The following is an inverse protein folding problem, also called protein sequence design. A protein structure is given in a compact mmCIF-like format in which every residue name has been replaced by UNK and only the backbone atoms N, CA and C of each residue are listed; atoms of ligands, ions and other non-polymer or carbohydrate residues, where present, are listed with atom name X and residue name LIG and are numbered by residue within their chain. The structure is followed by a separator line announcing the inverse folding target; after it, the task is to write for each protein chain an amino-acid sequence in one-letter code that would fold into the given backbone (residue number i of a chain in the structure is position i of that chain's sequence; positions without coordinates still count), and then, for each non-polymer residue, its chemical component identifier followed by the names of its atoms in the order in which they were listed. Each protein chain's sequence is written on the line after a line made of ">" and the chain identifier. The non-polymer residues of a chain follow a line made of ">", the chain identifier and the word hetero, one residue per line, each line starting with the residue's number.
data_IF_249149573034
#
_entry.id   IF_249149573034
#
_cell.length_a   1.000
_cell.length_b   1.000
_cell.length_c   1.000
_cell.angle_alpha   90.00
_cell.angle_beta   90.00
_cell.angle_gamma   90.00
#
_symmetry.space_group_name_H-M   'P 1'
#
loop_
_entity.id
_entity.type
_entity.pdbx_description
1 polymer ?
#
# COMPACT_ATOMS: atom_id res chain seq x y z
N UNK A 1 -4.35 -30.59 38.54
CA UNK A 1 -5.16 -29.95 39.65
C UNK A 1 -4.23 -29.71 40.49
N UNK A 2 -4.12 -28.40 40.75
CA UNK A 2 -4.19 -27.39 42.39
C UNK A 2 -4.25 -25.98 41.82
N UNK A 3 -5.79 -25.64 42.32
CA UNK A 3 -6.16 -24.27 42.71
C UNK A 3 -5.67 -24.29 44.08
N UNK A 4 -5.32 -22.62 44.25
CA UNK A 4 -5.58 -22.15 45.39
C UNK A 4 -5.61 -20.70 45.37
N UNK A 5 -6.92 -20.17 45.30
CA UNK A 5 -7.12 -18.35 45.60
C UNK A 5 -8.51 -18.55 46.10
N UNK A 6 -8.27 -17.50 47.17
CA UNK A 6 -7.62 -16.55 47.75
C UNK A 6 -7.75 -15.81 49.09
N UNK A 7 -7.24 -14.64 49.17
CA UNK A 7 -7.39 -13.99 51.09
C UNK A 7 -7.58 -12.48 50.92
N UNK A 8 -8.80 -12.54 50.56
CA UNK A 8 -9.30 -11.00 50.80
C UNK A 8 -8.34 -10.55 52.28
N UNK A 9 -7.78 -8.77 51.68
CA UNK A 9 -7.98 -8.22 52.81
C UNK A 9 -8.19 -7.07 52.46
N UNK A 10 -9.32 -6.29 53.06
CA UNK A 10 -9.92 -4.87 53.38
C UNK A 10 -9.12 -4.18 54.20
N UNK A 11 -8.85 -3.15 53.86
CA UNK A 11 -8.53 -2.00 54.55
C UNK A 11 -9.04 -0.62 54.24
N UNK A 12 -9.63 0.08 55.02
CA UNK A 12 -10.19 1.76 54.52
C UNK A 12 -9.44 2.23 55.22
N UNK A 13 -8.73 3.83 55.28
CA UNK A 13 -9.26 5.10 55.67
C UNK A 13 -8.10 6.06 55.22
N UNK A 14 -8.98 7.30 54.86
CA UNK A 14 -8.33 8.79 54.75
C UNK A 14 -7.54 9.27 54.05
N UNK A 15 -7.62 10.12 53.04
CA UNK A 15 -7.42 11.52 52.41
C UNK A 15 -5.98 11.92 52.97
N UNK A 16 -4.89 11.64 51.91
CA UNK A 16 -3.94 12.95 52.13
C UNK A 16 -3.35 13.42 50.85
N UNK A 17 -3.32 14.76 50.48
CA UNK A 17 -3.36 15.81 49.31
C UNK A 17 -1.88 15.10 49.29
N UNK A 18 -1.30 15.14 47.65
CA UNK A 18 -0.25 15.32 47.19
C UNK A 18 -0.22 15.56 45.87
N UNK A 19 0.39 16.60 45.22
CA UNK A 19 0.36 17.42 44.65
C UNK A 19 0.88 16.54 42.88
N UNK A 20 0.14 17.03 42.14
CA UNK A 20 0.50 16.53 40.43
C UNK A 20 2.23 16.82 39.88
N UNK A 21 2.50 15.91 39.50
CA UNK A 21 3.36 15.92 38.46
C UNK A 21 2.97 14.82 37.46
N UNK A 22 1.81 14.96 36.58
CA UNK A 22 1.81 14.16 35.65
C UNK A 22 2.31 14.44 34.30
N UNK A 23 3.77 13.34 34.15
CA UNK A 23 4.21 13.83 32.87
C UNK A 23 3.18 12.96 31.88
N UNK A 24 2.76 13.85 30.61
CA UNK A 24 1.99 13.09 30.20
C UNK A 24 2.71 13.02 28.84
N UNK A 25 3.45 12.09 28.41
CA UNK A 25 3.96 11.66 27.15
C UNK A 25 2.46 11.46 26.38
N UNK A 26 2.17 12.48 25.32
CA UNK A 26 0.97 12.22 24.51
C UNK A 26 2.22 11.54 23.41
N UNK A 27 1.91 10.43 23.36
CA UNK A 27 2.65 10.06 21.86
C UNK A 27 1.06 9.72 21.25
N UNK A 28 1.02 10.89 20.20
CA UNK A 28 0.19 11.44 19.19
C UNK A 28 0.41 10.30 17.85
N UNK A 29 -0.84 9.56 18.38
CA UNK A 29 -1.51 8.27 17.31
C UNK A 29 -1.77 9.26 16.13
N UNK A 30 -1.51 8.79 15.23
CA UNK A 30 -2.53 9.25 13.73
C UNK A 30 -3.70 8.38 13.92
N UNK A 31 -4.68 9.26 14.35
CA UNK A 31 -6.06 8.47 15.17
C UNK A 31 -7.05 8.42 14.01
N UNK A 32 -6.78 8.03 12.99
CA UNK A 32 -7.94 8.26 11.72
C UNK A 32 -7.02 7.03 10.59
N UNK A 33 -6.27 6.01 11.02
CA UNK A 33 -5.93 4.85 10.49
C UNK A 33 -6.75 3.38 10.76
N UNK A 34 -7.72 3.88 11.89
CA UNK A 34 -8.57 2.76 12.53
C UNK A 34 -9.58 2.49 11.51
N UNK A 35 -10.50 3.57 11.01
CA UNK A 35 -11.82 3.77 10.59
C UNK A 35 -11.72 3.39 9.38
N UNK A 36 -10.64 3.81 8.26
CA UNK A 36 -10.76 3.86 7.04
C UNK A 36 -9.91 2.31 6.42
N UNK A 37 -9.73 1.90 7.65
CA UNK A 37 -9.01 0.42 7.36
C UNK A 37 -10.33 -0.90 7.81
N UNK A 38 -10.75 -0.48 8.77
CA UNK A 38 -12.28 -1.40 8.78
C UNK A 38 -13.38 -0.94 8.22
N UNK A 39 -13.16 -0.03 7.05
CA UNK A 39 -14.41 0.33 6.14
C UNK A 39 -14.50 -0.32 5.15
N UNK A 40 -12.62 0.00 4.77
CA UNK A 40 -12.12 -0.97 3.18
C UNK A 40 -12.15 -2.72 3.74
N UNK A 41 -11.79 -3.08 5.02
CA UNK A 41 -12.06 -4.56 5.41
C UNK A 41 -13.64 -5.03 5.69
N UNK A 42 -14.50 -4.10 5.86
CA UNK A 42 -16.32 -4.38 5.55
C UNK A 42 -16.45 -4.57 4.14
N UNK A 43 -16.06 -4.17 3.25
CA UNK A 43 -16.09 -3.60 2.08
C UNK A 43 -15.73 -4.86 1.04
N UNK A 44 -15.08 -5.33 1.16
CA UNK A 44 -14.38 -6.44 0.76
C UNK A 44 -14.84 -8.11 1.63
N UNK A 45 -15.65 -8.03 2.51
CA UNK A 45 -16.10 -9.35 3.22
C UNK A 45 -18.17 -9.56 3.55
N UNK A 46 -18.34 -8.27 2.62
CA UNK A 46 -19.87 -8.63 2.65
C UNK A 46 -20.76 -9.76 1.59
N UNK A 47 -20.05 -10.81 1.39
CA UNK A 47 -20.86 -12.10 1.05
C UNK A 47 -20.20 -13.29 1.96
N UNK A 48 -21.02 -13.31 2.81
CA UNK A 48 -20.40 -14.92 3.20
C UNK A 48 -22.38 -14.67 4.24
N UNK A 49 -22.83 -15.04 3.19
CA UNK A 49 -24.17 -16.20 3.93
C UNK A 49 -24.02 -17.26 3.47
N UNK A 50 -23.84 -18.74 4.44
CA UNK A 50 -23.91 -19.99 4.55
C UNK A 50 -23.09 -20.85 4.36
N UNK A 51 -22.32 -21.53 5.09
CA UNK A 51 -21.77 -22.69 4.77
C UNK A 51 -21.15 -23.22 6.30
N UNK A 52 -22.44 -24.35 6.75
CA UNK A 52 -21.77 -24.88 7.99
C UNK A 52 -20.85 -25.52 8.39
N UNK A 53 -20.82 -25.60 9.60
CA UNK A 53 -19.83 -25.72 10.33
C UNK A 53 -19.30 -27.36 10.47
N UNK A 54 -17.75 -28.32 10.28
CA UNK A 54 -17.80 -29.33 10.40
C UNK A 54 -16.18 -29.14 10.17
N UNK A 55 -15.54 -29.16 11.73
CA UNK A 55 -13.83 -29.42 12.12
C UNK A 55 -13.55 -30.74 11.01
N UNK A 56 -13.19 -30.95 10.44
CA UNK A 56 -11.94 -32.00 10.16
C UNK A 56 -9.87 -31.19 10.40
N UNK A 57 -9.44 -32.35 10.63
CA UNK A 57 -7.69 -31.83 11.26
C UNK A 57 -7.34 -31.99 9.64
N UNK A 58 -6.17 -30.96 9.80
CA UNK A 58 -5.72 -30.22 8.78
C UNK A 58 -4.44 -32.11 8.46
N UNK A 59 -4.61 -32.79 7.39
CA UNK A 59 -3.47 -33.32 7.06
C UNK A 59 -2.78 -32.83 6.41
N UNK A 60 -1.40 -32.77 6.09
CA UNK A 60 -0.13 -32.31 5.88
C UNK A 60 -0.35 -32.64 4.11
N UNK A 61 -0.50 -31.31 3.41
CA UNK A 61 -0.86 -31.26 1.83
C UNK A 61 0.58 -31.89 1.19
N UNK A 62 0.38 -32.79 0.28
CA UNK A 62 1.48 -33.69 -0.51
C UNK A 62 1.97 -32.50 -1.16
N UNK A 63 3.07 -32.54 -2.06
CA UNK A 63 3.23 -31.93 -2.99
C UNK A 63 2.51 -32.03 -4.03
N UNK A 64 1.83 -30.92 -5.32
CA UNK A 64 1.30 -30.68 -5.85
C UNK A 64 2.16 -31.39 -7.51
N UNK A 65 2.16 -32.20 -8.13
CA UNK A 65 3.17 -32.54 -9.28
C UNK A 65 2.41 -31.99 -10.11
N UNK A 66 3.08 -31.11 -10.61
CA UNK A 66 2.89 -30.16 -12.13
C UNK A 66 2.15 -31.16 -13.30
N UNK A 67 1.21 -30.91 -13.14
CA UNK A 67 -0.01 -30.97 -14.68
C UNK A 67 0.20 -30.12 -15.29
N UNK A 68 1.02 -30.29 -16.48
CA UNK A 68 1.07 -28.92 -17.26
C UNK A 68 -0.31 -29.01 -18.10
N UNK A 69 -0.79 -27.38 -17.34
CA UNK A 69 -1.32 -26.91 -17.92
C UNK A 69 -1.52 -26.23 -19.40
N UNK A 70 -2.47 -26.04 -20.32
CA UNK A 70 -2.98 -26.21 -21.49
C UNK A 70 -2.81 -24.70 -21.00
N UNK A 71 -2.15 -23.63 -21.94
CA UNK A 71 -1.90 -22.29 -21.54
C UNK A 71 -3.12 -21.29 -22.33
N UNK A 72 -4.15 -22.46 -22.80
CA UNK A 72 -5.73 -22.10 -23.48
C UNK A 72 -6.90 -21.85 -22.57
N UNK A 73 -6.78 -22.87 -21.28
CA UNK A 73 -7.91 -22.92 -20.40
C UNK A 73 -8.16 -21.96 -19.23
N UNK A 74 -7.47 -20.87 -19.02
CA UNK A 74 -7.32 -19.58 -18.07
C UNK A 74 -9.25 -19.19 -18.59
N UNK A 75 -9.68 -19.22 -17.74
CA UNK A 75 -10.94 -18.05 -18.36
C UNK A 75 -10.45 -16.96 -18.05
N UNK A 76 -10.91 -15.80 -19.52
CA UNK A 76 -10.24 -14.34 -19.13
C UNK A 76 -11.09 -13.89 -18.34
N UNK A 77 -10.78 -12.95 -17.01
CA UNK A 77 -11.39 -12.59 -16.34
C UNK A 77 -12.18 -11.51 -16.65
N UNK A 78 -13.62 -11.42 -16.66
CA UNK A 78 -14.63 -10.62 -16.53
C UNK A 78 -14.40 -9.27 -16.03
N UNK A 79 -14.53 -8.08 -16.91
CA UNK A 79 -14.37 -6.67 -16.57
C UNK A 79 -15.57 -6.67 -16.06
N UNK A 80 -15.51 -5.52 -14.54
CA UNK A 80 -16.78 -5.05 -14.20
C UNK A 80 -16.99 -3.88 -15.04
N UNK A 81 -18.39 -3.61 -14.92
CA UNK A 81 -18.90 -2.55 -15.45
C UNK A 81 -18.46 -1.32 -14.56
N UNK A 82 -18.25 -0.10 -15.30
CA UNK A 82 -17.67 0.84 -14.61
C UNK A 82 -18.56 1.22 -13.26
N UNK A 83 -18.43 1.65 -12.25
CA UNK A 83 -18.96 2.31 -11.27
C UNK A 83 -18.33 3.37 -10.67
N UNK A 84 -18.71 3.70 -9.77
CA UNK A 84 -17.88 4.57 -8.63
C UNK A 84 -16.96 4.00 -7.96
N UNK A 85 -15.78 4.50 -7.56
CA UNK A 85 -14.76 3.35 -6.46
C UNK A 85 -14.19 4.99 -5.89
N UNK A 86 -13.56 3.98 -4.96
CA UNK A 86 -12.89 4.91 -3.90
C UNK A 86 -11.56 4.63 -4.29
N UNK A 87 -11.29 5.93 -3.81
CA UNK A 87 -9.63 6.46 -3.45
C UNK A 87 -8.84 6.78 -2.11
N UNK A 88 -8.27 5.73 -1.57
CA UNK A 88 -8.07 6.17 -0.19
C UNK A 88 -6.64 6.06 -0.31
N UNK A 89 -6.04 6.83 0.56
CA UNK A 89 -4.85 7.31 0.69
C UNK A 89 -3.58 6.21 1.57
N UNK A 90 -2.86 5.82 0.38
CA UNK A 90 -1.35 5.08 0.87
C UNK A 90 -0.46 5.82 1.18
N UNK A 91 0.09 5.61 2.55
CA UNK A 91 1.57 6.22 3.09
C UNK A 91 2.35 4.96 2.60
N UNK A 92 3.46 5.60 2.11
CA UNK A 92 4.44 4.80 1.59
C UNK A 92 6.05 6.04 2.21
N UNK A 93 6.52 4.34 2.81
CA UNK A 93 8.02 5.02 3.24
C UNK A 93 9.13 4.80 2.39
N UNK A 94 9.45 6.73 2.65
CA UNK A 94 10.66 6.81 1.09
C UNK A 94 11.86 6.12 1.76
N UNK A 95 11.94 5.02 1.85
CA UNK A 95 12.93 4.38 2.60
C UNK A 95 14.16 4.25 1.77
N UNK A 96 13.79 4.37 0.16
CA UNK A 96 15.30 4.35 -0.94
C UNK A 96 15.76 6.47 -0.74
N UNK A 97 14.98 7.02 0.17
CA UNK A 97 15.60 8.08 0.63
C UNK A 97 16.29 8.50 1.57
N UNK A 98 16.85 7.56 2.19
CA UNK A 98 17.43 7.48 3.67
C UNK A 98 18.43 7.72 3.14
N UNK A 99 19.74 8.45 4.13
CA UNK A 99 19.52 9.47 4.69
C UNK A 99 18.57 11.05 4.18
N UNK A 100 17.94 11.21 4.72
CA UNK A 100 17.03 13.03 4.33
C UNK A 100 18.02 13.74 4.43
N UNK A 101 18.76 14.23 3.20
CA UNK A 101 19.92 14.83 3.53
C UNK A 101 19.35 16.31 3.07
N UNK A 102 18.02 16.75 2.27
CA UNK A 102 17.35 18.41 2.22
C UNK A 102 15.60 17.89 1.68
N UNK A 103 15.26 18.24 2.50
CA UNK A 103 14.00 18.76 2.13
C UNK A 103 13.51 20.20 1.88
N UNK A 104 12.68 20.30 0.65
CA UNK A 104 11.88 21.96 0.01
C UNK A 104 10.99 21.38 -0.37
N UNK A 105 9.81 22.53 -0.31
CA UNK A 105 8.85 22.49 -1.21
C UNK A 105 8.52 23.23 -1.95
N UNK A 106 7.75 23.12 -3.11
CA UNK A 106 7.26 24.13 -4.48
C UNK A 106 5.77 23.41 -4.61
N UNK A 107 5.32 24.43 -5.91
CA UNK A 107 4.02 25.04 -6.40
C UNK A 107 3.02 24.99 -4.76
N UNK A 108 3.73 26.51 -3.99
CA UNK A 108 2.62 26.48 -2.75
C UNK A 108 2.65 25.45 -1.72
N UNK A 109 3.19 24.69 -1.90
CA UNK A 109 3.54 23.62 -0.70
C UNK A 109 4.19 23.74 0.42
N UNK A 110 3.65 24.05 1.80
CA UNK A 110 4.40 24.31 2.85
C UNK A 110 4.14 23.37 4.39
N UNK A 111 5.43 23.49 4.78
CA UNK A 111 5.43 22.54 6.03
C UNK A 111 4.55 23.24 7.45
N UNK A 112 4.40 22.02 8.27
CA UNK A 112 3.49 22.69 9.38
C UNK A 112 4.01 21.25 10.70
N UNK A 113 4.18 21.91 11.64
CA UNK A 113 4.66 20.76 13.06
C UNK A 113 3.36 19.86 13.22
N UNK A 114 3.56 19.11 14.00
CA UNK A 114 2.11 18.11 14.48
C UNK A 114 0.72 19.33 15.27
N UNK A 115 1.49 20.08 15.93
CA UNK A 115 0.02 21.57 16.22
C UNK A 115 -0.01 22.10 15.27
N UNK A 116 0.36 22.22 14.10
CA UNK A 116 -0.45 22.73 12.75
C UNK A 116 0.41 24.12 12.43
N UNK A 117 1.34 24.53 13.32
CA UNK A 117 2.28 25.67 13.20
C UNK A 117 3.08 26.26 12.15
N UNK A 118 2.79 26.68 10.66
CA UNK A 118 3.98 26.89 9.53
C UNK A 118 5.58 26.99 10.09
N UNK A 119 5.94 26.01 9.59
CA UNK A 119 7.55 25.85 9.23
C UNK A 119 7.97 26.72 7.89
N UNK A 120 8.81 27.42 8.31
CA UNK A 120 9.65 28.16 6.79
C UNK A 120 10.64 27.33 6.27
N UNK A 121 10.86 27.29 5.06
CA UNK A 121 11.79 26.11 4.26
C UNK A 121 13.17 26.09 4.95
N UNK A 122 13.77 27.34 5.02
CA UNK A 122 15.32 27.44 5.90
C UNK A 122 14.98 26.94 7.41
N UNK A 123 14.28 26.95 7.76
CA UNK A 123 13.95 26.45 8.90
C UNK A 123 13.47 25.13 9.43
N UNK A 124 13.03 24.46 8.45
CA UNK A 124 12.86 23.10 8.23
C UNK A 124 14.16 22.18 8.56
N UNK A 125 14.95 22.17 7.60
CA UNK A 125 16.21 21.64 7.08
C UNK A 125 16.93 21.68 8.67
N UNK A 126 16.77 23.25 9.45
CA UNK A 126 17.90 23.00 10.33
C UNK A 126 17.23 22.10 11.52
N UNK A 127 15.78 21.97 11.93
CA UNK A 127 15.15 21.35 12.80
C UNK A 127 14.97 19.88 12.67
N UNK A 128 15.65 19.34 11.12
CA UNK A 128 16.00 17.88 10.93
C UNK A 128 17.43 17.68 11.12
N UNK A 129 18.29 18.36 11.25
CA UNK A 129 20.21 18.15 11.80
C UNK A 129 19.62 18.18 13.42
N UNK A 130 19.28 19.10 13.65
CA UNK A 130 19.01 19.58 14.96
C UNK A 130 18.01 18.43 16.28
N UNK A 131 17.24 18.10 15.96
CA UNK A 131 16.04 17.33 16.44
C UNK A 131 16.42 16.07 16.23
N UNK A 132 16.34 14.83 17.14
CA UNK A 132 16.15 13.43 17.22
C UNK A 132 14.59 13.16 17.38
N UNK A 133 13.73 13.51 17.83
CA UNK A 133 12.60 13.51 17.21
C UNK A 133 11.53 14.56 16.95
N UNK A 134 10.15 14.14 16.39
CA UNK A 134 9.55 14.84 15.60
C UNK A 134 8.60 14.30 14.71
N UNK A 135 7.59 15.08 14.62
CA UNK A 135 6.33 15.08 13.28
C UNK A 135 6.69 16.07 12.77
N UNK A 136 6.63 15.97 11.31
CA UNK A 136 6.50 17.15 10.46
C UNK A 136 5.75 17.14 9.37
N UNK A 137 4.74 17.46 8.72
CA UNK A 137 3.80 17.92 7.78
C UNK A 137 4.16 18.53 6.85
N UNK A 138 4.43 17.84 5.36
CA UNK A 138 4.24 18.97 4.07
C UNK A 138 3.75 18.72 3.10
N UNK A 139 3.20 19.93 2.37
CA UNK A 139 2.46 19.52 1.23
C UNK A 139 1.63 20.70 1.20
N UNK A 140 0.49 20.66 -0.07
CA UNK A 140 -0.83 20.89 -0.57
C UNK A 140 -1.57 20.42 -1.73
N UNK A 141 -2.76 21.16 -1.87
CA UNK A 141 -3.44 21.05 -3.00
C UNK A 141 -2.67 21.28 -4.12
N UNK A 142 -2.32 20.71 -4.98
CA UNK A 142 -1.53 20.73 -6.38
C UNK A 142 -0.34 21.17 -6.01
N UNK A 143 0.50 20.97 -5.06
CA UNK A 143 1.99 21.62 -4.37
C UNK A 143 2.72 20.09 -5.04
N UNK A 144 4.15 20.07 -4.45
CA UNK A 144 4.65 19.09 -4.32
C UNK A 144 6.03 19.20 -3.63
N UNK A 145 6.55 18.01 -2.93
CA UNK A 145 7.29 18.04 -1.53
C UNK A 145 8.82 17.41 -2.33
N UNK A 146 9.87 17.64 -2.04
CA UNK A 146 10.87 17.71 -2.84
C UNK A 146 12.07 16.92 -1.89
N UNK A 147 12.31 15.46 -1.50
CA UNK A 147 13.01 14.61 -0.81
C UNK A 147 14.20 14.37 -1.52
N UNK A 148 15.29 14.81 -1.12
CA UNK A 148 16.52 14.79 -1.64
C UNK A 148 16.37 15.02 -2.91
N UNK A 149 15.98 16.18 -3.50
CA UNK A 149 15.80 16.38 -4.80
C UNK A 149 14.68 15.39 -5.75
N UNK A 150 13.91 14.75 -5.15
CA UNK A 150 12.64 13.84 -6.19
C UNK A 150 11.83 14.51 -5.57
N UNK A 151 10.74 14.67 -6.33
CA UNK A 151 9.53 15.50 -6.19
C UNK A 151 8.16 14.57 -6.16
N UNK A 152 7.81 14.69 -4.80
CA UNK A 152 6.50 14.37 -4.60
C UNK A 152 5.08 14.51 -4.16
N UNK A 153 3.91 14.29 -4.41
CA UNK A 153 2.74 14.72 -4.35
C UNK A 153 2.22 14.28 -3.58
N UNK A 154 0.56 15.02 -2.68
CA UNK A 154 0.23 15.01 -1.69
C UNK A 154 0.74 15.30 -0.41
N UNK A 155 0.60 14.34 0.91
CA UNK A 155 1.50 15.10 1.97
C UNK A 155 3.06 14.05 1.93
N UNK A 156 3.66 15.05 2.63
CA UNK A 156 5.07 14.05 3.34
C UNK A 156 4.96 14.11 4.44
N UNK A 157 4.97 13.63 5.47
CA UNK A 157 5.03 13.50 7.10
C UNK A 157 6.65 12.62 6.92
N UNK A 158 7.29 14.03 7.91
CA UNK A 158 8.66 13.56 8.20
C UNK A 158 9.18 13.20 10.08
N UNK A 159 9.11 11.97 9.68
CA UNK A 159 8.82 11.27 11.52
C UNK A 159 10.21 10.83 11.87
N UNK A 160 10.58 11.30 13.02
CA UNK A 160 11.74 11.28 13.56
C UNK A 160 11.23 9.94 14.68
N UNK A 161 11.57 8.72 15.35
CA UNK A 161 11.36 8.15 16.80
C UNK A 161 12.49 8.13 17.61
N UNK A 162 13.43 9.13 17.53
CA UNK A 162 14.36 8.55 18.19
C UNK A 162 15.80 7.56 17.33
N UNK A 163 15.17 6.67 15.56
CA UNK A 163 16.05 6.21 14.88
C UNK A 163 16.49 6.79 13.62
N UNK A 164 16.55 8.01 13.93
CA UNK A 164 16.84 8.88 12.85
C UNK A 164 15.51 9.49 11.77
N UNK A 165 15.53 10.36 10.89
CA UNK A 165 14.64 10.70 10.01
C UNK A 165 14.09 10.01 9.34
N UNK A 166 13.05 9.82 8.75
CA UNK A 166 11.96 8.87 7.68
C UNK A 166 10.88 9.97 7.49
N UNK A 167 11.11 10.04 5.65
CA UNK A 167 9.91 10.78 4.91
C UNK A 167 8.72 9.74 4.90
N UNK A 168 7.65 10.31 4.73
CA UNK A 168 6.38 8.87 4.46
C UNK A 168 5.35 9.98 3.73
N UNK A 169 5.75 9.48 2.87
CA UNK A 169 4.64 9.78 1.44
C UNK A 169 3.20 9.37 1.83
N UNK A 170 2.13 10.50 1.94
CA UNK A 170 0.88 10.33 2.16
C UNK A 170 -0.23 10.36 0.91
N UNK A 171 -0.59 9.84 0.18
CA UNK A 171 -1.44 10.13 -1.12
C UNK A 171 -2.28 8.92 -1.70
N UNK A 172 -2.82 9.70 -2.29
CA UNK A 172 -4.17 8.66 -3.11
C UNK A 172 -3.74 7.80 -4.03
N UNK A 173 -4.12 6.61 -3.84
CA UNK A 173 -3.94 5.11 -4.19
C UNK A 173 -3.74 5.40 -5.95
N UNK A 174 -5.20 6.03 -6.58
CA UNK A 174 -4.42 6.26 -8.12
C UNK A 174 -3.17 6.93 -8.41
N UNK A 175 -2.80 7.76 -7.81
CA UNK A 175 -1.45 8.84 -7.79
C UNK A 175 -0.80 7.75 -7.53
N UNK A 176 -0.27 7.00 -6.33
CA UNK A 176 0.37 5.98 -6.15
C UNK A 176 0.53 4.96 -7.35
N UNK A 177 -0.25 4.47 -7.78
CA UNK A 177 -0.54 3.58 -8.87
C UNK A 177 0.24 4.32 -9.77
N UNK A 178 0.08 5.04 -10.77
CA UNK A 178 0.49 5.69 -11.82
C UNK A 178 1.79 5.91 -11.53
N UNK A 179 2.46 6.02 -10.52
CA UNK A 179 3.68 6.66 -10.16
C UNK A 179 4.72 5.00 -10.28
N UNK A 180 4.14 3.98 -9.66
CA UNK A 180 4.38 2.64 -9.69
C UNK A 180 4.97 2.04 -10.75
N UNK A 181 3.70 2.28 -11.82
CA UNK A 181 3.90 1.74 -12.91
C UNK A 181 4.65 2.56 -14.12
N UNK A 182 5.09 3.61 -14.09
CA UNK A 182 5.91 4.15 -14.98
C UNK A 182 7.41 4.33 -13.93
N UNK A 183 7.41 3.80 -12.92
CA UNK A 183 8.88 3.46 -12.53
C UNK A 183 9.18 1.74 -12.68
N UNK A 184 8.14 1.37 -12.81
CA UNK A 184 8.30 -0.55 -13.02
C UNK A 184 8.45 -0.85 -14.29
N UNK A 185 7.63 0.36 -15.78
CA UNK A 185 7.43 -0.17 -16.89
C UNK A 185 7.71 1.19 -17.58
N UNK A 186 8.54 0.97 -18.81
CA UNK A 186 8.64 2.02 -19.76
C UNK A 186 6.91 2.38 -20.16
N UNK A 187 7.24 4.13 -20.59
CA UNK A 187 6.00 4.29 -20.59
C UNK A 187 5.24 4.29 -21.82
N UNK A 188 6.29 3.87 -22.90
CA UNK A 188 5.99 3.72 -24.29
C UNK A 188 6.02 2.21 -24.90
N UNK A 189 5.51 1.18 -23.46
CA UNK A 189 5.37 0.13 -23.85
C UNK A 189 3.52 0.15 -24.32
N UNK A 190 3.28 -1.19 -24.67
CA UNK A 190 2.12 -0.96 -24.76
C UNK A 190 0.59 -0.56 -23.91
N UNK A 191 -0.37 0.42 -24.16
CA UNK A 191 -1.31 0.44 -22.87
C UNK A 191 -2.13 -1.04 -22.30
N UNK A 192 -2.48 -1.27 -23.21
CA UNK A 192 -2.66 -2.82 -22.44
C UNK A 192 -1.91 -3.78 -21.11
N UNK A 193 -0.22 -3.79 -21.93
CA UNK A 193 0.48 -4.10 -20.47
C UNK A 193 0.74 -3.35 -19.34
N UNK A 194 0.48 -1.35 -19.74
CA UNK A 194 0.62 -0.81 -18.38
C UNK A 194 -1.22 -0.77 -17.44
N UNK A 195 -1.77 -1.28 -18.63
CA UNK A 195 -2.87 -1.50 -17.50
C UNK A 195 -3.03 -2.74 -16.30
N UNK A 196 -2.40 -3.67 -17.57
CA UNK A 196 -2.43 -4.89 -16.48
C UNK A 196 -1.61 -4.51 -15.67
N UNK A 197 -0.32 -4.05 -15.39
CA UNK A 197 0.65 -3.67 -14.19
C UNK A 197 -0.53 -2.39 -13.49
N UNK A 198 -1.16 -2.02 -13.72
CA UNK A 198 -1.97 -0.96 -12.62
C UNK A 198 -2.85 -1.44 -11.99
N UNK A 199 -3.24 -2.72 -12.46
CA UNK A 199 -4.44 -3.30 -11.66
C UNK A 199 -3.60 -4.63 -10.72
N UNK A 200 -2.43 -5.01 -10.54
CA UNK A 200 -1.25 -5.77 -9.83
C UNK A 200 -0.94 -4.94 -9.03
N UNK A 201 -0.63 -3.81 -9.37
CA UNK A 201 0.05 -2.81 -8.80
C UNK A 201 -0.67 -2.21 -7.13
N UNK A 202 -2.11 -1.75 -8.01
CA UNK A 202 -3.09 -1.20 -7.03
C UNK A 202 -3.44 -2.48 -6.17
N UNK A 203 -3.46 -4.00 -6.43
CA UNK A 203 -4.11 -4.74 -5.70
C UNK A 203 -2.98 -4.93 -4.52
N UNK A 204 -1.85 -5.17 -5.15
CA UNK A 204 -0.24 -5.00 -3.89
C UNK A 204 -0.79 -4.05 -2.82
N UNK A 205 -0.98 -2.78 -3.38
CA UNK A 205 -0.92 -1.36 -2.37
C UNK A 205 -1.88 -1.65 -1.56
N UNK A 206 -3.12 -1.90 -1.97
CA UNK A 206 -4.31 -2.03 -0.97
C UNK A 206 -4.49 -3.31 -0.02
N UNK A 207 -3.61 -4.53 0.02
CA UNK A 207 -3.58 -5.38 0.62
C UNK A 207 -2.03 -5.15 1.37
N UNK A 208 -1.09 -3.83 1.56
CA UNK A 208 -0.52 -3.25 2.39
C UNK A 208 -1.16 -2.28 3.00
N UNK A 209 -2.28 -1.97 3.02
CA UNK A 209 -3.29 -0.85 3.33
C UNK A 209 -4.15 -2.04 4.64
N UNK A 210 -4.31 -3.27 4.06
CA UNK A 210 -4.94 -3.44 4.88
C UNK A 210 -4.21 -4.10 6.02
N UNK A 211 -2.86 -4.53 5.44
CA UNK A 211 -2.01 -5.33 6.09
C UNK A 211 -0.43 -4.39 6.54
N UNK A 212 -0.36 -3.88 7.49
CA UNK A 212 0.54 -2.60 6.88
C UNK A 212 1.83 -3.06 7.51
N UNK A 213 3.02 -2.24 6.85
CA UNK A 213 4.21 -2.75 7.82
C UNK A 213 4.37 -2.21 9.00
N UNK A 214 4.11 -0.94 9.21
CA UNK A 214 3.83 -0.52 10.52
C UNK A 214 2.94 0.46 10.86
N UNK A 215 2.23 1.05 12.16
CA UNK A 215 1.29 1.79 12.31
C UNK A 215 1.66 3.24 11.52
N UNK A 216 2.98 3.86 11.29
CA UNK A 216 2.96 4.72 10.16
C UNK A 216 3.03 4.78 9.24
N UNK A 217 2.99 3.53 8.48
CA UNK A 217 2.90 3.44 7.04
C UNK A 217 2.78 1.99 6.60
N UNK A 218 2.07 2.02 5.21
CA UNK A 218 1.61 0.88 4.73
C UNK A 218 2.72 0.02 4.33
N UNK A 219 3.67 0.36 3.19
CA UNK A 219 4.49 -0.11 2.47
C UNK A 219 6.02 0.73 2.24
N UNK A 220 6.66 0.59 1.55
CA UNK A 220 8.13 1.33 1.53
C UNK A 220 8.30 1.03 -0.19
N UNK A 221 9.48 1.86 -0.59
CA UNK A 221 9.37 2.43 -1.65
C UNK A 221 10.66 1.95 -2.71
N UNK A 222 11.53 0.71 -1.87
CA UNK A 222 12.27 -0.17 -2.54
C UNK A 222 12.01 -1.69 -3.17
N UNK A 223 12.78 -2.12 -4.18
CA UNK A 223 12.17 -3.34 -4.62
C UNK A 223 11.87 -4.32 -3.59
N UNK A 224 11.81 -4.48 -2.68
CA UNK A 224 11.67 -5.69 -1.76
C UNK A 224 9.96 -5.31 -1.79
N UNK A 225 9.09 -4.04 -1.77
CA UNK A 225 8.08 -3.56 -2.45
C UNK A 225 7.63 -3.43 -3.75
N UNK A 226 7.49 -2.25 -4.00
CA UNK A 226 7.34 -1.67 -5.43
C UNK A 226 8.26 -0.80 -5.94
N UNK A 227 8.76 -0.52 -6.74
CA UNK A 227 9.20 0.93 -7.25
C UNK A 227 8.70 1.87 -7.22
N UNK A 228 8.58 2.88 -6.28
CA UNK A 228 7.99 4.17 -6.47
C UNK A 228 8.62 5.25 -6.07
N UNK A 229 8.29 6.26 -7.22
CA UNK A 229 9.66 7.41 -7.86
C UNK A 229 8.87 8.61 -7.62
N UNK A 230 7.72 8.61 -7.06
CA UNK A 230 7.01 10.00 -6.68
C UNK A 230 6.09 10.56 -7.94
N UNK A 231 6.42 11.93 -8.36
CA UNK A 231 5.87 12.55 -9.55
C UNK A 231 6.56 12.30 -10.51
N UNK A 232 7.67 12.12 -10.66
CA UNK A 232 8.83 11.88 -12.09
C UNK A 232 8.89 10.77 -12.90
N UNK A 233 8.05 9.84 -11.74
CA UNK A 233 7.50 8.32 -12.98
C UNK A 233 6.39 8.44 -14.08
N UNK A 234 4.97 9.00 -12.85
CA UNK A 234 4.37 9.35 -13.97
C UNK A 234 4.29 10.35 -15.20
N UNK A 235 3.52 9.74 -16.39
CA UNK A 235 3.62 9.79 -17.37
C UNK A 235 2.36 9.76 -17.77
N UNK A 236 1.87 11.07 -19.19
CA UNK A 236 0.41 10.66 -19.14
C UNK A 236 0.24 9.14 -19.78
N UNK A 237 0.86 8.53 -20.31
CA UNK A 237 0.75 7.07 -20.60
C UNK A 237 0.13 6.07 -19.12
N UNK A 238 0.90 6.54 -18.12
CA UNK A 238 1.04 6.09 -16.85
C UNK A 238 -0.27 6.26 -16.40
N UNK A 239 -0.73 7.14 -16.18
CA UNK A 239 -1.37 8.08 -16.14
C UNK A 239 -2.94 7.05 -16.39
N UNK A 240 -3.09 7.59 -17.53
CA UNK A 240 -4.43 6.89 -18.90
C UNK A 240 -4.21 5.17 -18.13
N UNK A 241 -3.19 4.86 -18.34
CA UNK A 241 -3.14 2.80 -17.77
C UNK A 241 -4.13 2.84 -16.77
N UNK A 242 -3.45 3.77 -15.26
CA UNK A 242 -4.05 3.82 -14.43
C UNK A 242 -5.55 4.25 -14.31
N UNK A 243 -6.13 5.12 -14.63
CA UNK A 243 -7.17 5.70 -15.00
C UNK A 243 -8.10 5.22 -15.79
N UNK A 244 -7.72 4.15 -17.12
CA UNK A 244 -8.57 3.05 -17.51
C UNK A 244 -9.02 1.93 -16.46
N UNK A 245 -8.64 1.57 -15.45
CA UNK A 245 -8.08 0.75 -14.46
C UNK A 245 -8.82 1.00 -13.44
N UNK A 246 -9.36 2.37 -13.02
CA UNK A 246 -9.68 2.60 -11.81
C UNK A 246 -10.30 1.90 -11.16
N UNK A 247 -9.74 1.46 -9.89
CA UNK A 247 -10.48 0.54 -8.82
C UNK A 247 -10.62 -0.79 -9.25
N UNK A 248 -9.59 -1.10 -10.44
CA UNK A 248 -9.97 -2.66 -10.94
C UNK A 248 -8.61 -3.30 -9.98
N UNK A 249 -9.36 -4.31 -9.24
CA UNK A 249 -8.42 -5.57 -8.69
C UNK A 249 -8.13 -6.93 -8.91
N UNK A 250 -7.21 -7.69 -8.67
CA UNK A 250 -7.75 -9.33 -8.67
C UNK A 250 -8.02 -9.61 -7.22
N UNK A 251 -8.99 -10.91 -7.21
CA UNK A 251 -9.50 -11.06 -6.61
C UNK A 251 -9.66 -12.54 -6.60
N UNK A 252 -9.90 -13.33 -5.57
CA UNK A 252 -9.78 -14.80 -5.69
C UNK A 252 -10.39 -15.48 -4.46
N UNK A 253 -11.85 -15.42 -5.13
CA UNK A 253 -12.94 -16.27 -3.95
C UNK A 253 -13.40 -15.42 -3.43
N UNK A 254 -13.72 -14.17 -3.48
CA UNK A 254 -13.98 -13.14 -2.89
C UNK A 254 -12.84 -12.39 -2.00
N UNK A 255 -11.52 -13.17 -1.95
CA UNK A 255 -10.82 -11.96 -1.03
C UNK A 255 -9.46 -11.68 -2.06
N UNK A 256 -9.07 -10.43 -1.88
CA UNK A 256 -8.37 -9.61 -2.38
C UNK A 256 -6.74 -10.21 -2.34
N UNK A 257 -6.62 -10.04 -3.16
CA UNK A 257 -4.81 -10.57 -3.72
C UNK A 257 -3.61 -9.95 -3.80
N UNK A 258 -3.00 -10.42 -3.33
CA UNK A 258 -1.59 -9.86 -2.97
C UNK A 258 -0.79 -10.29 -4.60
N UNK A 259 -1.11 -9.36 -5.39
CA UNK A 259 -0.33 -9.74 -6.62
C UNK A 259 0.87 -9.32 -7.34
N UNK A 260 2.10 -10.44 -7.11
CA UNK A 260 3.55 -9.95 -7.42
C UNK A 260 4.07 -10.32 -8.87
N UNK A 261 5.36 -9.61 -8.95
CA UNK A 261 5.58 -9.09 -10.79
C UNK A 261 6.56 -9.21 -10.50
N UNK A 262 7.30 -9.72 -11.81
CA UNK A 262 9.00 -9.66 -11.65
C UNK A 262 9.38 -9.02 -13.64
N UNK A 263 10.45 -8.99 -13.37
CA UNK A 263 10.59 -8.34 -15.07
C UNK A 263 10.61 -9.32 -16.00
N UNK A 264 11.20 -10.23 -15.96
CA UNK A 264 11.27 -11.36 -16.76
C UNK A 264 10.48 -13.18 -15.67
N UNK A 265 10.10 -13.73 -16.73
CA UNK A 265 9.80 -15.08 -16.54
C UNK A 265 10.14 -15.83 -15.51
N UNK A 266 11.89 -16.15 -15.68
CA UNK A 266 12.35 -16.68 -15.27
C UNK A 266 12.95 -15.80 -13.88
N UNK A 267 12.83 -14.89 -13.29
CA UNK A 267 12.93 -13.99 -12.24
C UNK A 267 11.12 -14.30 -11.54
N UNK A 268 9.85 -14.36 -12.34
CA UNK A 268 8.79 -14.26 -11.60
C UNK A 268 9.13 -16.06 -11.37
N UNK A 269 9.08 -16.99 -12.13
CA UNK A 269 9.10 -18.99 -11.58
C UNK A 269 10.29 -19.06 -10.19
N UNK A 270 11.42 -18.37 -10.03
CA UNK A 270 12.45 -18.61 -9.34
C UNK A 270 11.73 -17.49 -8.27
N UNK A 271 10.96 -16.59 -8.44
CA UNK A 271 11.22 -15.62 -7.08
C UNK A 271 9.93 -16.08 -6.34
N UNK A 272 9.18 -15.97 -6.80
CA UNK A 272 7.40 -16.23 -7.09
C UNK A 272 6.51 -17.67 -7.09
N UNK A 273 7.38 -18.43 -7.73
CA UNK A 273 6.80 -19.77 -7.92
C UNK A 273 6.21 -20.45 -6.73
N UNK A 274 7.03 -20.37 -5.80
CA UNK A 274 6.36 -21.03 -4.43
C UNK A 274 5.40 -20.41 -4.14
N UNK A 275 5.44 -18.39 -4.26
CA UNK A 275 4.60 -17.78 -3.38
C UNK A 275 2.75 -17.22 -4.05
N UNK A 276 2.91 -17.89 -5.20
CA UNK A 276 1.71 -17.84 -5.87
C UNK A 276 2.01 -17.59 -7.19
N UNK A 277 0.97 -17.07 -8.00
CA UNK A 277 0.68 -16.07 -9.28
C UNK A 277 1.51 -15.02 -9.56
N UNK A 278 2.46 -14.68 -10.50
CA UNK A 278 3.28 -13.60 -10.53
C UNK A 278 3.37 -13.33 -12.15
N UNK A 279 3.35 -11.90 -12.43
CA UNK A 279 3.31 -11.96 -13.56
C UNK A 279 4.57 -11.10 -14.37
N UNK A 280 4.76 -11.71 -15.57
CA UNK A 280 6.49 -11.17 -16.18
C UNK A 280 5.57 -9.45 -16.85
N UNK A 281 6.51 -8.79 -16.65
CA UNK A 281 6.38 -7.51 -17.06
C UNK A 281 6.73 -7.69 -19.01
N UNK A 282 7.73 -8.19 -18.90
CA UNK A 282 8.47 -8.33 -20.69
C UNK A 282 7.00 -9.14 -21.33
N UNK A 283 6.81 -10.58 -20.58
CA UNK A 283 6.13 -10.87 -21.12
C UNK A 283 4.77 -10.72 -21.49
N UNK A 284 4.37 -9.91 -20.11
CA UNK A 284 2.78 -8.61 -20.63
C UNK A 284 3.19 -7.80 -21.88
N UNK A 285 4.27 -7.27 -22.28
CA UNK A 285 4.16 -6.50 -23.29
C UNK A 285 4.49 -7.15 -24.37
N UNK A 286 4.83 -8.39 -24.72
CA UNK A 286 4.54 -9.57 -25.96
C UNK A 286 3.55 -9.73 -25.59
N UNK A 287 2.57 -10.30 -24.97
CA UNK A 287 1.53 -10.67 -25.26
C UNK A 287 0.65 -9.40 -25.67
N UNK A 288 0.80 -8.31 -25.22
CA UNK A 288 -0.17 -6.50 -25.35
C UNK A 288 0.21 -6.86 -27.08
N UNK A 289 1.62 -7.10 -27.76
CA UNK A 289 2.32 -6.33 -28.93
C UNK A 289 1.22 -7.79 -29.70
N UNK A 290 0.97 -8.69 -29.04
CA UNK A 290 -0.03 -9.97 -29.74
C UNK A 290 -1.19 -9.59 -29.99
N UNK A 291 -1.85 -8.45 -29.46
CA UNK A 291 -3.26 -7.92 -29.40
C UNK A 291 -4.02 -8.45 -28.33
N UNK A 292 -3.27 -9.25 -26.92
CA UNK A 292 -3.47 -9.36 -26.01
C UNK A 292 -4.70 -7.84 -25.17
N UNK A 293 -5.81 -8.36 -24.46
CA UNK A 293 -6.10 -7.01 -23.74
C UNK A 293 -5.79 -7.37 -22.30
N UNK A 294 -5.43 -6.13 -21.01
CA UNK A 294 -5.55 -6.48 -19.99
C UNK A 294 -6.36 -6.98 -19.16
N UNK A 295 -6.86 -7.57 -19.74
CA UNK A 295 -7.43 -8.94 -18.03
C UNK A 295 -7.16 -10.28 -18.67
N UNK A 296 -7.03 -10.57 -20.44
CA UNK A 296 -6.46 -11.84 -20.83
C UNK A 296 -5.22 -11.64 -20.54
N UNK A 297 -4.23 -10.86 -20.19
CA UNK A 297 -2.91 -11.05 -19.58
C UNK A 297 -3.37 -11.24 -18.33
N UNK A 298 -3.76 -10.56 -17.60
CA UNK A 298 -3.75 -10.95 -16.19
C UNK A 298 -4.30 -12.08 -15.91
N UNK A 299 -5.73 -12.90 -17.15
CA UNK A 299 -6.35 -14.20 -16.72
C UNK A 299 -5.25 -15.26 -16.76
N UNK A 300 -4.09 -15.02 -18.15
CA UNK A 300 -2.76 -15.94 -18.00
C UNK A 300 -1.83 -16.24 -16.75
N UNK A 301 -1.23 -14.89 -15.80
CA UNK A 301 -0.43 -14.90 -14.86
C UNK A 301 -0.95 -14.97 -13.98
N UNK A 302 -2.15 -14.96 -13.32
CA UNK A 302 -3.19 -15.21 -12.07
C UNK A 302 -4.57 -16.34 -12.04
N UNK A 303 -3.72 -17.38 -12.95
CA UNK A 303 -4.90 -18.39 -13.11
C UNK A 303 -5.97 -18.27 -12.05
N UNK A 304 -6.96 -18.37 -12.28
CA UNK A 304 -8.26 -18.73 -11.49
C UNK A 304 -8.59 -17.55 -10.50
N UNK A 305 -7.72 -16.00 -10.65
CA UNK A 305 -8.06 -14.64 -10.63
C UNK A 305 -9.50 -14.51 -10.98
N UNK A 306 -10.30 -13.53 -10.53
CA UNK A 306 -11.22 -12.72 -11.35
C UNK A 306 -10.81 -10.96 -11.29
N UNK A 307 -11.35 -10.18 -12.14
CA UNK A 307 -11.01 -9.08 -11.59
C UNK A 307 -12.62 -8.47 -10.71
N UNK A 308 -11.99 -7.48 -9.91
CA UNK A 308 -13.02 -6.69 -8.91
C UNK A 308 -12.97 -5.60 -8.70
N UNK A 309 -13.82 -4.82 -8.36
CA UNK A 309 -13.94 -3.51 -8.50
C UNK A 309 -13.48 -2.92 -7.02
N UNK A 310 -12.83 -2.60 -6.41
CA UNK A 310 -13.28 -1.30 -5.14
C UNK A 310 -14.57 -0.45 -5.29
N UNK A 311 -14.69 -0.59 -3.61
CA UNK A 311 -16.14 0.33 -3.47
C UNK A 311 -16.16 0.67 -2.13
N UNK A 312 -17.07 1.79 -1.89
CA UNK A 312 -17.07 2.01 -0.49
C UNK A 312 -18.12 1.52 -0.27
N UNK A 313 -18.15 0.93 1.36
CA UNK A 313 -19.82 0.96 1.87
C UNK A 313 -19.94 1.82 2.05
N UNK A 314 -21.42 1.99 1.48
CA UNK A 314 -21.88 3.62 2.36
C UNK A 314 -22.06 3.52 3.07
#
# INVERSE_FOLDING_TARGET
>A
MRLVRPLLLTLTASVGLAAMIAWSTSAGRFNTASQDTEALLSALFDDEAQLDSEKQPLQAAQPAEKQGLDPSAGSVPAVPAPSESVDPQVRIALLSQRPLRNVSTQDGADCRTQGGTPIQPGVLNRMLIQANTGLFSCGSTGGSVLVNGRAYEGTIHLLNRGKGWLAINQINLERYVASVVGAEMPSHWNGEALKAQAVAARSYGLVHMLRPASNDWNLGDTTRWQAYAGRTSSSSSTIQATEATRGLVLSFKGGLVESLYASTQEISDEAHGHLGASMSQHGAQELAQQGLRFNEILGRYYAGASLARIKSDG
#
